data_IF_388151040421
#
_entry.id   IF_388151040421
#
_cell.length_a   1.000
_cell.length_b   1.000
_cell.length_c   1.000
_cell.angle_alpha   90.00
_cell.angle_beta   90.00
_cell.angle_gamma   90.00
#
_symmetry.space_group_name_H-M   'P 1'
#
loop_
_entity.id
_entity.type
_entity.pdbx_description
1 polymer ?
#
# COMPACT_ATOMS: atom_id res chain seq x y z
N UNK A 1 -11.36 7.87 14.37
CA UNK A 1 -10.37 6.53 14.68
C UNK A 1 -9.38 7.64 14.31
N UNK A 2 -8.35 7.67 15.39
CA UNK A 2 -6.97 8.27 15.25
C UNK A 2 -6.28 7.38 13.94
N UNK A 3 -5.88 7.82 12.95
CA UNK A 3 -5.24 6.87 11.64
C UNK A 3 -4.04 7.87 11.45
N UNK A 4 -3.07 6.66 11.43
CA UNK A 4 -1.79 7.56 10.84
C UNK A 4 -1.29 7.19 9.96
N UNK A 5 -0.91 7.59 8.56
CA UNK A 5 -0.23 7.27 7.35
C UNK A 5 1.09 7.67 7.46
N UNK A 6 1.77 6.65 6.92
CA UNK A 6 3.31 6.72 6.71
C UNK A 6 4.08 6.17 5.85
N UNK A 7 4.99 6.83 5.22
CA UNK A 7 5.54 6.53 3.91
C UNK A 7 6.62 5.99 4.25
N UNK A 8 6.52 4.61 4.10
CA UNK A 8 7.44 3.42 4.55
C UNK A 8 7.00 2.24 3.72
N UNK A 9 7.96 1.31 3.81
CA UNK A 9 7.62 -0.11 3.50
C UNK A 9 7.36 -0.95 4.58
N UNK A 10 6.03 -2.09 4.81
CA UNK A 10 5.91 -2.58 5.80
C UNK A 10 7.15 -3.40 5.90
N UNK A 11 7.45 -3.69 7.35
CA UNK A 11 8.19 -4.65 7.69
C UNK A 11 6.92 -6.30 7.48
N UNK A 12 8.35 -7.71 7.01
CA UNK A 12 7.41 -9.04 6.99
C UNK A 12 6.25 -9.40 7.92
N UNK A 13 6.51 -9.07 8.78
CA UNK A 13 5.18 -9.18 9.90
C UNK A 13 4.21 -8.00 9.38
N UNK A 14 4.24 -7.30 9.28
CA UNK A 14 3.39 -6.18 8.66
C UNK A 14 2.22 -6.54 7.81
N UNK A 15 3.10 -7.08 6.92
CA UNK A 15 3.00 -7.87 5.59
C UNK A 15 2.04 -9.01 6.25
N UNK A 16 2.36 -9.64 6.53
CA UNK A 16 1.66 -11.37 7.21
C UNK A 16 0.15 -10.71 7.84
N UNK A 17 0.35 -10.27 8.96
CA UNK A 17 -0.42 -9.42 10.02
C UNK A 17 -1.90 -8.80 8.92
N UNK A 18 -1.84 -8.38 7.79
CA UNK A 18 -2.74 -7.83 6.73
C UNK A 18 -3.32 -9.17 5.97
N UNK A 19 -2.12 -9.74 5.25
CA UNK A 19 -2.51 -10.66 4.79
C UNK A 19 -3.57 -11.85 5.06
N UNK A 20 -2.91 -11.70 6.44
CA UNK A 20 -4.06 -12.94 7.40
C UNK A 20 -5.59 -12.47 7.85
N UNK A 21 -5.24 -10.95 7.89
CA UNK A 21 -6.39 -10.38 8.02
C UNK A 21 -7.91 -10.50 7.18
N UNK A 22 -7.15 -10.71 5.92
CA UNK A 22 -7.88 -10.83 4.45
C UNK A 22 -8.35 -12.38 4.27
N UNK A 23 -7.82 -13.35 5.03
CA UNK A 23 -7.63 -14.44 4.54
C UNK A 23 -7.67 -15.03 3.01
N UNK A 24 -6.16 -13.87 2.72
CA UNK A 24 -5.71 -14.01 0.90
C UNK A 24 -5.15 -15.83 1.55
N UNK A 25 -5.58 -16.90 0.77
CA UNK A 25 -4.82 -18.09 0.33
C UNK A 25 -4.16 -18.53 -0.34
N UNK A 26 -2.99 -17.42 0.28
CA UNK A 26 -1.62 -17.61 -0.12
C UNK A 26 -0.20 -17.96 0.36
N UNK A 27 0.41 -18.91 -0.16
CA UNK A 27 1.48 -19.72 0.64
C UNK A 27 2.07 -18.00 1.02
N UNK A 28 2.38 -18.61 2.59
CA UNK A 28 3.61 -17.90 3.06
C UNK A 28 5.11 -16.89 2.62
N UNK A 29 5.36 -17.93 1.90
CA UNK A 29 6.47 -17.51 1.01
C UNK A 29 6.26 -16.46 -0.01
N UNK A 30 4.89 -16.57 -0.96
CA UNK A 30 4.68 -15.76 -2.02
C UNK A 30 4.33 -14.80 -1.56
N UNK A 31 3.41 -14.51 -0.02
CA UNK A 31 3.37 -13.40 0.03
C UNK A 31 4.23 -12.50 0.65
N UNK A 32 5.30 -13.14 1.41
CA UNK A 32 6.56 -11.97 1.46
C UNK A 32 7.39 -11.76 0.53
N UNK A 33 7.17 -12.61 -0.71
CA UNK A 33 7.69 -12.07 -1.97
C UNK A 33 7.16 -11.37 -2.88
N UNK A 34 5.66 -10.92 -2.41
CA UNK A 34 5.06 -10.20 -3.72
C UNK A 34 5.34 -8.77 -3.13
N UNK A 35 5.51 -8.50 -2.08
CA UNK A 35 5.50 -7.07 -1.29
C UNK A 35 7.41 -6.65 -1.09
N UNK A 36 8.47 -7.98 -1.36
CA UNK A 36 9.42 -7.06 -1.75
C UNK A 36 9.87 -5.79 -2.62
N UNK A 37 11.04 -4.93 -2.10
CA UNK A 37 11.12 -3.85 -2.91
C UNK A 37 11.62 -4.31 -4.11
N UNK A 38 11.24 -3.78 -5.13
CA UNK A 38 12.25 -3.85 -6.45
C UNK A 38 12.31 -2.39 -7.39
N UNK A 39 13.10 -2.55 -8.00
CA UNK A 39 13.32 -1.02 -8.71
C UNK A 39 12.52 -0.51 -9.46
N UNK A 40 11.50 -1.03 -9.77
CA UNK A 40 10.09 -0.08 -10.03
C UNK A 40 9.00 -0.04 -8.98
N UNK A 41 9.51 -0.14 -7.39
CA UNK A 41 8.67 0.78 -6.14
C UNK A 41 8.87 1.89 -6.49
N UNK A 42 8.19 2.50 -6.33
CA UNK A 42 8.03 4.14 -6.06
C UNK A 42 8.09 4.82 -4.68
N UNK A 43 6.73 4.05 -4.07
CA UNK A 43 6.39 4.42 -2.89
C UNK A 43 5.34 3.42 -2.62
N UNK A 44 5.10 3.35 -0.95
CA UNK A 44 4.56 2.93 0.19
C UNK A 44 4.06 3.93 0.87
N UNK A 45 2.61 3.50 1.32
CA UNK A 45 1.81 4.60 2.44
C UNK A 45 1.10 2.77 3.31
N UNK A 46 1.57 3.21 4.56
CA UNK A 46 1.19 2.07 5.32
C UNK A 46 0.25 3.11 6.65
N UNK A 47 -1.18 2.60 6.70
CA UNK A 47 -2.11 3.28 7.19
C UNK A 47 -2.10 2.73 9.05
N UNK A 48 -1.62 3.14 10.12
CA UNK A 48 -1.69 2.94 12.01
C UNK A 48 -2.78 3.02 12.24
N UNK A 49 -3.16 2.30 13.32
CA UNK A 49 -4.03 2.93 13.98
C UNK A 49 -3.06 2.67 15.77
N UNK A 50 -2.41 3.60 16.67
CA UNK A 50 -1.86 3.17 17.23
C UNK A 50 -0.21 2.93 16.53
N UNK A 51 -0.07 1.63 17.36
CA UNK A 51 1.39 0.95 16.65
C UNK A 51 1.11 -0.43 15.79
N UNK A 52 -0.29 -0.40 15.45
CA UNK A 52 -0.85 -1.71 14.36
C UNK A 52 -1.35 -1.36 13.43
N UNK A 53 -0.43 -1.95 12.21
CA UNK A 53 -0.96 -1.84 10.96
C UNK A 53 -2.55 -2.15 10.61
N UNK A 54 -2.97 -0.91 9.82
CA UNK A 54 -4.47 -1.07 9.76
C UNK A 54 -5.15 -1.53 8.05
N UNK A 55 -4.01 -0.93 6.98
CA UNK A 55 -3.84 -0.92 5.92
C UNK A 55 -2.50 -0.65 5.40
N UNK A 56 -2.63 -0.51 3.82
CA UNK A 56 -1.32 -0.12 2.95
C UNK A 56 -1.98 0.02 1.37
N UNK A 57 -1.04 1.03 0.76
CA UNK A 57 -1.37 1.18 -0.62
C UNK A 57 0.58 1.49 -1.39
N UNK A 58 0.41 1.15 -2.73
CA UNK A 58 1.75 1.00 -3.23
C UNK A 58 1.99 1.94 -4.47
N UNK A 59 2.68 2.29 -4.96
CA UNK A 59 2.99 2.89 -6.45
C UNK A 59 4.13 2.00 -6.90
N UNK A 60 3.77 1.49 -8.13
CA UNK A 60 4.40 0.90 -8.78
C UNK A 60 4.67 1.80 -10.73
N UNK A 61 6.41 1.63 -10.69
CA UNK A 61 6.34 2.11 -11.80
C UNK A 61 6.73 1.03 -12.73
N UNK A 62 6.01 0.84 -14.01
CA UNK A 62 6.82 -0.18 -15.38
C UNK A 62 6.07 1.35 -16.48
N UNK A 63 7.51 1.16 -17.38
CA UNK A 63 7.58 1.76 -18.36
C UNK A 63 7.48 3.47 -18.23
N UNK A 64 6.50 3.99 -18.75
CA UNK A 64 5.89 5.15 -18.88
C UNK A 64 4.56 5.07 -17.62
N UNK A 65 4.17 4.21 -16.98
CA UNK A 65 3.23 4.11 -16.72
C UNK A 65 3.24 4.10 -15.08
N UNK A 66 2.51 4.72 -14.19
CA UNK A 66 2.46 4.11 -12.37
C UNK A 66 1.07 3.70 -12.14
N UNK A 67 1.11 2.52 -11.25
CA UNK A 67 0.37 1.89 -10.90
C UNK A 67 -0.13 1.87 -9.22
N UNK A 68 -0.93 2.60 -8.97
CA UNK A 68 -1.74 2.62 -7.78
C UNK A 68 -2.19 1.45 -7.41
N UNK A 69 -1.79 0.31 -6.61
CA UNK A 69 -2.12 -0.82 -6.33
C UNK A 69 -1.98 -1.28 -5.10
N UNK A 70 -2.12 -2.82 -4.59
CA UNK A 70 -2.44 -3.16 -3.25
C UNK A 70 -2.87 -2.51 -2.03
N UNK A 71 -3.93 -2.09 -2.56
CA UNK A 71 -4.64 -1.22 -1.36
C UNK A 71 -5.35 -2.14 -0.61
N UNK A 72 -4.97 -2.30 0.26
CA UNK A 72 -5.46 -3.16 1.34
C UNK A 72 -6.05 -2.65 2.95
N UNK A 73 -7.01 -3.15 2.91
CA UNK A 73 -7.64 -2.13 4.50
C UNK A 73 -7.98 -3.82 5.18
N UNK A 74 -7.73 -3.84 6.52
CA UNK A 74 -7.99 -5.12 7.29
C UNK A 74 -9.47 -5.14 7.75
N UNK A 75 -10.29 -5.68 7.54
CA UNK A 75 -11.95 -5.90 7.44
C UNK A 75 -12.33 -5.10 8.68
N UNK A 76 -12.10 -5.16 9.84
CA UNK A 76 -12.23 -5.02 11.06
C UNK A 76 -12.37 -3.04 10.67
N UNK A 77 -11.56 -2.49 9.78
CA UNK A 77 -10.77 -1.27 9.48
C UNK A 77 -11.71 -0.84 8.92
N UNK A 78 -12.54 -1.59 7.58
CA UNK A 78 -13.03 -1.40 6.30
C UNK A 78 -14.27 -0.38 6.62
N UNK A 79 -13.99 1.00 5.36
CA UNK A 79 -15.30 2.28 5.47
C UNK A 79 -13.76 3.35 4.41
N UNK A 80 -14.79 3.64 3.38
CA UNK A 80 -14.38 4.84 2.38
C UNK A 80 -12.99 5.79 2.41
N UNK A 81 -12.96 6.10 4.20
CA UNK A 81 -12.36 7.09 4.39
C UNK A 81 -10.59 6.33 4.56
N UNK A 82 -10.39 5.35 5.05
CA UNK A 82 -9.26 5.22 4.86
C UNK A 82 -8.06 4.55 3.66
N UNK A 83 -9.13 4.03 2.69
CA UNK A 83 -8.70 3.69 1.91
C UNK A 83 -8.52 4.92 0.81
N UNK A 84 -9.47 6.21 1.02
CA UNK A 84 -9.31 7.14 -0.06
C UNK A 84 -7.96 8.08 0.41
N UNK A 85 -7.58 7.82 2.13
CA UNK A 85 -6.44 8.50 2.81
C UNK A 85 -5.26 7.77 2.47
N UNK A 86 -5.04 6.86 2.23
CA UNK A 86 -4.10 5.76 1.69
C UNK A 86 -3.92 6.50 0.00
N UNK A 87 -4.89 6.46 -0.62
CA UNK A 87 -4.69 7.10 -2.10
C UNK A 87 -4.33 8.20 -1.82
N UNK A 88 -4.84 8.88 -1.74
CA UNK A 88 -4.54 10.36 -1.74
C UNK A 88 -2.53 11.16 -1.07
N UNK A 89 -2.84 10.03 0.23
CA UNK A 89 -1.09 10.25 0.42
C UNK A 89 -0.40 9.60 -1.04
N UNK A 90 -0.76 8.66 -1.17
CA UNK A 90 0.31 8.16 -2.45
C UNK A 90 0.03 8.96 -3.47
N UNK A 91 -0.38 9.63 -3.89
CA UNK A 91 -1.20 11.27 -5.03
C UNK A 91 -0.04 11.82 -4.59
N UNK A 92 0.04 12.24 -3.35
CA UNK A 92 1.08 13.56 -2.80
C UNK A 92 2.45 13.17 -3.02
N UNK A 93 2.45 12.10 -2.87
CA UNK A 93 4.23 12.03 -3.31
C UNK A 93 4.38 11.61 -5.22
N UNK A 94 3.47 11.44 -6.13
CA UNK A 94 3.16 10.88 -7.01
C UNK A 94 3.51 12.62 -7.88
N UNK A 95 2.65 13.36 -6.84
CA UNK A 95 3.24 14.83 -7.94
C UNK A 95 4.14 15.21 -7.89
N UNK A 96 4.86 15.10 -7.12
CA UNK A 96 6.65 15.16 -7.35
C UNK A 96 7.58 14.95 -7.92
N UNK A 97 6.35 13.62 -9.28
CA UNK A 97 7.31 13.13 -10.61
C UNK A 97 7.05 13.95 -11.65
N UNK A 98 7.64 13.98 -13.07
CA UNK A 98 8.37 14.25 -14.54
C UNK A 98 6.29 14.45 -14.96
N UNK A 99 5.48 15.26 -15.55
CA UNK A 99 4.34 15.28 -15.88
C UNK A 99 3.96 14.03 -16.50
N UNK A 100 5.14 13.22 -16.99
CA UNK A 100 5.27 12.18 -18.63
C UNK A 100 4.31 10.85 -18.37
N UNK A 101 4.09 10.72 -17.34
CA UNK A 101 3.71 9.20 -16.68
C UNK A 101 1.81 9.23 -16.90
N UNK A 102 1.33 7.87 -17.18
CA UNK A 102 0.11 7.65 -17.29
C UNK A 102 0.15 6.80 -15.77
N UNK A 103 -1.10 7.20 -15.52
CA UNK A 103 -1.79 6.80 -14.18
C UNK A 103 -2.85 5.62 -14.40
N UNK A 104 -2.68 4.74 -13.17
CA UNK A 104 -3.77 3.71 -13.17
C UNK A 104 -4.07 3.24 -11.64
N UNK A 105 -5.22 3.20 -11.23
CA UNK A 105 -5.27 2.81 -10.10
C UNK A 105 -6.10 1.19 -10.27
N UNK A 106 -5.44 0.03 -9.74
CA UNK A 106 -5.43 -1.26 -9.63
C UNK A 106 -6.08 -1.64 -8.82
#
# INVERSE_FOLDING_TARGET
MNIQYINKEPSKMEIYEIMDSIQAEMDEDIAMNIFEPNDEMVTTVCAYHFDKIVGMGRVIKENNTLYIQDIIIKPEYKGEEIENNIIVNLFKQINDFPSNFSLYIL
#
